data_IF_611871480779
#
_entry.id   IF_611871480779
#
_cell.length_a   1.000
_cell.length_b   1.000
_cell.length_c   1.000
_cell.angle_alpha   90.00
_cell.angle_beta   90.00
_cell.angle_gamma   90.00
#
_symmetry.space_group_name_H-M   'P 1'
#
loop_
_entity.id
_entity.type
_entity.pdbx_description
1 polymer ?
#
# COMPACT_ATOMS: atom_id res chain seq x y z
N UNK A 1 -26.12 -8.60 9.95
CA UNK A 1 -25.29 -7.52 9.19
C UNK A 1 -24.61 -8.39 7.73
N UNK A 2 -25.31 -8.10 6.84
CA UNK A 2 -24.22 -8.24 5.51
C UNK A 2 -23.54 -7.94 5.46
N UNK A 3 -22.75 -7.93 4.31
CA UNK A 3 -21.26 -7.60 4.02
C UNK A 3 -21.27 -6.32 2.72
N UNK A 4 -21.40 -5.24 3.07
CA UNK A 4 -21.60 -4.06 2.14
C UNK A 4 -19.57 -3.57 2.10
N UNK A 5 -19.35 -4.06 0.79
CA UNK A 5 -18.35 -3.97 -0.30
C UNK A 5 -17.74 -2.27 0.18
N UNK A 6 -18.99 -1.36 -0.20
CA UNK A 6 -18.79 0.15 0.01
C UNK A 6 -18.42 0.60 0.92
N UNK A 7 -19.57 0.95 1.89
CA UNK A 7 -19.18 1.25 3.27
C UNK A 7 -18.17 1.19 3.95
N UNK A 8 -17.16 -0.41 3.80
CA UNK A 8 -16.27 -0.67 4.50
C UNK A 8 -15.17 -0.26 3.62
N UNK A 9 -15.36 0.28 1.88
CA UNK A 9 -13.94 0.92 1.67
C UNK A 9 -14.03 2.46 1.93
N UNK A 10 -14.96 3.21 2.34
CA UNK A 10 -15.13 4.49 2.62
C UNK A 10 -14.60 4.59 4.64
N UNK A 11 -14.85 3.35 4.82
CA UNK A 11 -14.52 3.39 6.49
C UNK A 11 -13.30 3.27 6.20
N UNK A 12 -12.36 2.55 5.16
CA UNK A 12 -10.81 1.97 5.54
C UNK A 12 -10.24 3.25 4.62
N UNK A 13 -10.69 4.17 3.92
CA UNK A 13 -10.62 5.08 2.80
C UNK A 13 -10.25 6.31 4.43
N UNK A 14 -10.60 6.59 5.61
CA UNK A 14 -10.64 7.28 6.29
C UNK A 14 -9.18 7.23 7.31
N UNK A 15 -9.25 5.49 7.25
CA UNK A 15 -7.91 5.06 8.24
C UNK A 15 -6.34 5.10 7.20
N UNK A 16 -6.59 5.16 6.21
CA UNK A 16 -5.37 4.79 4.98
C UNK A 16 -5.13 6.43 4.36
N UNK A 17 -6.03 6.81 4.11
CA UNK A 17 -5.77 8.22 3.65
C UNK A 17 -5.65 9.56 4.68
N UNK A 18 -4.81 10.81 4.07
CA UNK A 18 -4.86 12.23 4.98
C UNK A 18 -4.40 12.77 3.84
N UNK A 19 -4.75 13.92 4.18
CA UNK A 19 -5.07 15.55 3.39
C UNK A 19 -3.22 15.88 4.26
N UNK A 20 -1.99 15.94 3.31
CA UNK A 20 -0.65 16.89 3.28
C UNK A 20 -0.65 17.93 3.12
N UNK A 21 0.57 18.41 3.14
CA UNK A 21 0.97 19.89 2.80
C UNK A 21 1.06 19.84 0.85
N UNK A 22 1.48 18.66 0.60
CA UNK A 22 1.85 18.24 -0.57
C UNK A 22 0.49 17.36 -1.43
N UNK A 23 -0.31 17.59 -0.88
CA UNK A 23 -1.72 16.80 -1.47
C UNK A 23 -2.32 15.53 -0.53
N UNK A 24 -2.90 14.72 -1.27
CA UNK A 24 -3.26 13.51 -0.19
C UNK A 24 -2.31 12.48 -0.02
N UNK A 25 -2.34 12.15 1.13
CA UNK A 25 -1.14 11.06 1.83
C UNK A 25 -1.89 9.56 1.91
N UNK A 26 -1.32 8.83 1.12
CA UNK A 26 -1.44 6.83 1.43
C UNK A 26 -0.59 6.25 2.44
N UNK A 27 -1.62 5.89 3.27
CA UNK A 27 -0.75 4.56 4.25
C UNK A 27 0.29 3.61 3.14
N UNK A 28 1.13 3.21 3.67
CA UNK A 28 2.14 2.44 3.26
C UNK A 28 2.42 1.25 4.08
N UNK A 29 2.82 0.22 4.04
CA UNK A 29 3.72 -0.89 4.92
C UNK A 29 4.69 -1.17 4.56
N UNK A 30 5.47 -1.19 3.32
CA UNK A 30 6.71 -1.92 2.61
C UNK A 30 6.97 -1.45 1.29
N UNK A 31 7.97 -1.20 1.04
CA UNK A 31 8.86 -1.15 -0.47
C UNK A 31 9.67 -1.88 -0.51
N UNK A 32 9.45 -2.99 -1.70
CA UNK A 32 10.85 -4.21 -1.71
C UNK A 32 10.65 -4.50 -3.52
N UNK A 33 11.91 -5.25 -3.40
CA UNK A 33 12.18 -5.69 -4.51
C UNK A 33 11.48 -7.23 -4.49
N UNK A 34 11.02 -7.63 -5.82
CA UNK A 34 10.13 -9.26 -5.52
C UNK A 34 10.92 -10.46 -7.07
N UNK A 35 11.19 -11.06 -6.90
CA UNK A 35 11.40 -11.76 -8.34
C UNK A 35 10.48 -11.95 -9.37
N UNK A 36 9.31 -11.80 -8.95
CA UNK A 36 8.41 -11.87 -10.15
C UNK A 36 8.30 -11.03 -11.36
N UNK A 37 7.89 -11.34 -12.73
CA UNK A 37 8.07 -11.00 -13.60
C UNK A 37 9.34 -10.41 -14.38
N UNK A 38 10.29 -11.49 -13.91
CA UNK A 38 11.80 -10.66 -14.41
C UNK A 38 12.39 -10.28 -13.41
N UNK A 39 11.73 -9.98 -12.46
CA UNK A 39 12.48 -8.74 -11.25
C UNK A 39 11.29 -7.51 -11.05
N UNK A 40 10.83 -7.00 -10.31
CA UNK A 40 9.96 -6.11 -9.75
C UNK A 40 10.06 -5.26 -8.16
N UNK A 41 10.05 -3.89 -8.36
CA UNK A 41 10.08 -3.01 -7.63
C UNK A 41 8.76 -2.55 -7.09
N UNK A 42 8.19 -2.94 -5.53
CA UNK A 42 6.58 -2.38 -5.22
C UNK A 42 6.57 -1.96 -4.05
N UNK A 43 5.54 -1.04 -4.19
CA UNK A 43 5.37 -0.48 -2.81
C UNK A 43 3.49 -0.99 -2.13
N UNK A 44 3.87 -1.89 -1.31
CA UNK A 44 2.62 -2.08 -0.77
C UNK A 44 1.33 -1.36 0.34
N UNK A 45 0.58 -1.28 -0.33
CA UNK A 45 -0.01 0.25 0.79
C UNK A 45 -0.92 -0.98 1.52
N UNK A 46 -1.27 0.08 2.45
CA UNK A 46 -2.22 -0.68 4.24
C UNK A 46 -3.86 -0.05 2.96
N UNK A 47 -4.74 -0.97 3.93
CA UNK A 47 -5.73 -1.21 3.92
C UNK A 47 -6.74 -1.92 2.17
N UNK A 48 -7.87 -2.96 2.25
CA UNK A 48 -8.67 -3.10 1.54
C UNK A 48 -10.05 -3.27 2.00
N UNK A 49 -10.87 -2.40 1.28
CA UNK A 49 -12.00 -2.43 1.83
C UNK A 49 -13.18 -3.94 1.30
N UNK A 50 -12.15 -5.09 1.15
CA UNK A 50 -12.35 -6.63 1.02
C UNK A 50 -11.66 -7.37 2.23
N UNK A 51 -12.52 -8.78 2.59
CA UNK A 51 -12.06 -9.17 3.88
C UNK A 51 -11.50 -10.68 2.96
N UNK A 52 -10.98 -10.92 1.89
CA UNK A 52 -10.53 -11.95 1.05
C UNK A 52 -9.98 -12.77 2.42
N UNK A 53 -10.72 -14.03 2.80
CA UNK A 53 -9.89 -15.33 3.39
C UNK A 53 -8.50 -16.06 2.74
N UNK A 54 -7.97 -15.53 1.49
CA UNK A 54 -7.18 -16.02 0.06
C UNK A 54 -6.14 -14.87 0.35
N UNK A 55 -6.34 -13.87 0.79
CA UNK A 55 -5.66 -12.82 0.73
C UNK A 55 -4.20 -12.64 0.88
N UNK A 56 -2.80 -12.32 0.14
CA UNK A 56 -1.68 -12.86 0.38
C UNK A 56 -0.82 -11.65 1.70
N UNK A 57 -1.90 -10.88 1.83
CA UNK A 57 -1.69 -9.45 2.71
C UNK A 57 -1.66 -10.18 4.10
N UNK A 58 -0.23 -10.16 5.31
CA UNK A 58 -0.67 -10.33 6.48
C UNK A 58 -1.89 -9.99 7.64
N UNK A 59 -2.52 -10.76 8.01
CA UNK A 59 -3.19 -10.37 9.13
C UNK A 59 -3.06 -9.10 10.00
N UNK A 60 -1.96 -8.43 10.16
CA UNK A 60 -2.11 -7.54 10.72
C UNK A 60 -2.33 -6.54 9.83
N UNK A 61 -1.42 -6.37 8.84
CA UNK A 61 -2.18 -5.18 7.66
C UNK A 61 -3.16 -5.06 7.47
N UNK A 62 -3.94 -6.55 6.88
CA UNK A 62 -5.62 -6.73 6.80
C UNK A 62 -6.35 -6.03 7.90
N UNK A 63 -6.18 -6.44 9.05
CA UNK A 63 -7.02 -6.25 10.11
C UNK A 63 -6.88 -4.95 10.69
N UNK A 64 -5.68 -4.55 10.88
CA UNK A 64 -5.23 -3.23 11.78
C UNK A 64 -4.91 -2.14 11.08
N UNK A 65 -5.78 -1.47 10.00
CA UNK A 65 -4.88 -0.72 8.99
C UNK A 65 -4.89 0.38 9.87
N UNK A 66 -5.42 0.76 10.77
CA UNK A 66 -4.82 2.13 11.76
C UNK A 66 -3.61 2.04 12.24
N UNK A 67 -3.06 1.30 12.42
CA UNK A 67 -1.95 0.55 13.20
C UNK A 67 -0.66 0.24 12.69
N UNK A 68 -0.63 -0.20 11.31
CA UNK A 68 0.02 -0.68 9.99
C UNK A 68 0.85 0.40 9.38
N UNK A 69 2.09 0.82 8.81
CA UNK A 69 2.45 1.40 7.71
C UNK A 69 2.47 2.97 8.56
N UNK A 70 3.09 3.67 7.84
CA UNK A 70 3.60 4.90 7.37
C UNK A 70 2.57 5.93 6.60
N UNK A 71 1.96 7.27 6.15
CA UNK A 71 1.61 7.59 5.39
C UNK A 71 2.77 8.59 4.78
N UNK A 72 3.06 8.35 3.21
CA UNK A 72 3.55 8.99 2.17
C UNK A 72 2.73 9.77 1.72
N UNK A 73 3.62 10.96 0.90
CA UNK A 73 3.14 11.47 -0.02
C UNK A 73 3.27 10.80 -1.65
N UNK A 74 2.62 10.66 -2.82
CA UNK A 74 2.58 10.08 -4.14
C UNK A 74 4.51 9.89 -4.97
N UNK A 75 4.52 11.67 -4.83
CA UNK A 75 6.49 11.86 -4.95
C UNK A 75 7.34 11.21 -4.14
N UNK A 76 6.95 11.19 -2.59
CA UNK A 76 8.16 9.98 -1.82
C UNK A 76 8.27 8.91 -2.30
N UNK A 77 7.15 8.08 -2.67
CA UNK A 77 6.70 7.07 -2.99
C UNK A 77 7.29 6.46 -4.19
N UNK A 78 7.30 7.34 -5.39
CA UNK A 78 7.55 7.37 -6.71
C UNK A 78 8.98 7.47 -6.59
N UNK A 79 9.93 8.04 -6.08
CA UNK A 79 11.23 8.23 -5.81
C UNK A 79 11.53 6.70 -5.13
N UNK A 80 11.35 6.32 -4.19
CA UNK A 80 11.83 5.55 -3.63
C UNK A 80 11.83 4.06 -4.23
N UNK A 81 10.66 3.79 -5.02
CA UNK A 81 10.42 2.94 -5.93
C UNK A 81 11.62 3.24 -6.93
N UNK A 82 11.83 4.49 -7.36
CA UNK A 82 12.82 4.35 -9.02
C UNK A 82 14.10 4.37 -7.94
N UNK A 83 14.57 4.88 -6.90
CA UNK A 83 15.34 4.77 -6.21
C UNK A 83 15.46 3.21 -6.06
N UNK A 84 15.32 2.26 -5.16
CA UNK A 84 15.37 0.89 -5.23
C UNK A 84 14.98 0.52 -6.49
N UNK A 85 14.63 0.38 -7.30
CA UNK A 85 14.60 -0.29 -9.02
C UNK A 85 16.19 0.51 -9.67
N UNK A 86 17.08 1.29 -8.97
CA UNK A 86 18.12 1.82 -9.72
C UNK A 86 19.36 0.81 -8.95
N UNK A 87 19.12 0.67 -7.52
CA UNK A 87 20.05 0.14 -6.58
C UNK A 87 19.86 -1.98 -6.91
N UNK A 88 18.93 -2.29 -7.40
CA UNK A 88 18.69 -3.15 -7.82
C UNK A 88 18.98 -4.09 -9.51
N UNK A 89 18.89 -2.99 -10.30
CA UNK A 89 18.96 -3.20 -11.74
C UNK A 89 17.46 -3.27 -12.44
N UNK A 90 16.84 -3.38 -11.46
CA UNK A 90 15.67 -3.48 -12.43
C UNK A 90 14.46 -2.48 -12.49
N UNK A 91 13.98 -2.90 -14.08
CA UNK A 91 12.96 -1.73 -14.88
C UNK A 91 11.72 -1.59 -14.42
N UNK A 92 11.16 -2.43 -13.79
CA UNK A 92 9.36 -3.02 -13.55
C UNK A 92 9.14 -2.36 -12.14
N UNK A 93 8.40 -1.17 -12.06
CA UNK A 93 7.39 -0.45 -10.58
C UNK A 93 6.01 -0.94 -10.05
N UNK A 94 5.86 -1.08 -8.97
CA UNK A 94 4.41 -1.56 -9.35
C UNK A 94 3.82 -0.11 -7.98
#
# INVERSE_FOLDING_TARGET
MTYNPVERHIAIEKLVTRQGLEGQERKYYRIRSARWYGGIVTADCVGCGLVCRFCWVSDAVANRPANVGEFYTPKRVAESLISLARKCGLSLLR
#
